data_IF_456918111587
#
_entry.id   IF_456918111587
#
_cell.length_a   1.000
_cell.length_b   1.000
_cell.length_c   1.000
_cell.angle_alpha   90.00
_cell.angle_beta   90.00
_cell.angle_gamma   90.00
#
_symmetry.space_group_name_H-M   'P 1'
#
loop_
_entity.id
_entity.type
_entity.pdbx_description
1 polymer ?
#
# COMPACT_ATOMS: atom_id res chain seq x y z
N UNK A 1 -17.70 12.63 19.64
CA UNK A 1 -16.72 12.09 18.67
C UNK A 1 -16.11 13.14 17.60
N UNK A 2 -15.57 12.53 16.91
CA UNK A 2 -14.85 13.57 16.31
C UNK A 2 -15.39 13.28 14.50
N UNK A 3 -16.36 12.64 14.15
CA UNK A 3 -17.21 11.58 13.38
C UNK A 3 -16.47 11.62 12.07
N UNK A 4 -15.20 11.31 11.86
CA UNK A 4 -14.47 11.09 10.64
C UNK A 4 -13.91 9.60 11.27
N UNK A 5 -13.02 9.10 9.89
CA UNK A 5 -12.44 7.40 9.65
C UNK A 5 -10.82 7.57 10.00
N UNK A 6 -10.37 6.83 9.82
CA UNK A 6 -9.00 6.51 9.90
C UNK A 6 -8.30 5.80 8.77
N UNK A 7 -7.28 6.46 8.11
CA UNK A 7 -6.64 5.87 7.11
C UNK A 7 -5.19 5.56 7.60
N UNK A 8 -4.88 3.91 6.85
CA UNK A 8 -3.78 3.34 7.51
C UNK A 8 -2.62 3.10 6.04
N UNK A 9 -1.18 3.38 6.53
CA UNK A 9 -0.14 3.41 5.90
C UNK A 9 0.26 1.59 5.79
N UNK A 10 -0.10 0.92 5.08
CA UNK A 10 -0.05 -0.69 4.92
C UNK A 10 0.59 -1.30 3.84
N UNK A 11 1.37 -2.16 3.62
CA UNK A 11 2.10 -2.70 2.44
C UNK A 11 1.29 -4.34 2.33
N UNK A 12 1.68 -5.10 3.27
CA UNK A 12 1.66 -6.32 3.40
C UNK A 12 0.11 -7.14 3.74
N UNK A 13 -0.26 -8.28 3.17
CA UNK A 13 -1.59 -9.08 3.52
C UNK A 13 -1.74 -8.73 5.27
N UNK A 14 -1.02 -9.28 5.54
CA UNK A 14 -0.91 -9.20 7.74
C UNK A 14 -1.28 -7.94 8.00
N UNK A 15 -0.37 -7.49 7.69
CA UNK A 15 -0.43 -5.45 8.07
C UNK A 15 -1.76 -5.00 7.58
N UNK A 16 -2.26 -5.11 6.04
CA UNK A 16 -3.42 -4.70 5.82
C UNK A 16 -4.72 -5.37 6.70
N UNK A 17 -4.83 -6.65 6.92
CA UNK A 17 -5.57 -7.44 7.67
C UNK A 17 -5.91 -7.17 8.88
N UNK A 18 -4.97 -7.27 9.80
CA UNK A 18 -5.25 -6.46 11.13
C UNK A 18 -5.81 -4.79 11.15
N UNK A 19 -5.24 -4.01 10.47
CA UNK A 19 -5.71 -2.67 9.98
C UNK A 19 -6.90 -2.69 9.83
N UNK A 20 -7.61 -3.71 9.19
CA UNK A 20 -8.87 -3.72 8.48
C UNK A 20 -9.95 -4.26 9.46
N UNK A 21 -9.25 -5.42 10.41
CA UNK A 21 -9.91 -6.07 11.46
C UNK A 21 -10.19 -4.88 12.65
N UNK A 22 -9.61 -3.81 12.92
CA UNK A 22 -9.59 -3.01 13.57
C UNK A 22 -10.32 -1.37 13.22
N UNK A 23 -10.90 -1.59 11.99
CA UNK A 23 -11.88 -0.57 11.91
C UNK A 23 -11.00 0.50 11.27
N UNK A 24 -10.20 0.19 10.24
CA UNK A 24 -9.30 1.19 9.36
C UNK A 24 -10.38 1.53 8.11
N UNK A 25 -10.64 2.34 7.71
CA UNK A 25 -11.70 3.01 6.25
C UNK A 25 -10.99 2.78 4.79
N UNK A 26 -9.43 3.19 4.62
CA UNK A 26 -8.55 3.53 3.88
C UNK A 26 -6.88 2.88 4.00
N UNK A 27 -6.85 1.99 3.03
CA UNK A 27 -5.53 1.64 3.15
C UNK A 27 -4.56 2.22 2.01
N UNK A 28 -3.26 2.89 2.77
CA UNK A 28 -2.69 3.47 1.16
C UNK A 28 -1.50 2.70 0.88
N UNK A 29 -1.38 2.39 -0.34
CA UNK A 29 -0.46 1.82 -0.96
C UNK A 29 -1.32 0.51 -1.17
N UNK A 30 -0.91 -0.57 -0.71
CA UNK A 30 -1.35 -1.82 -0.29
C UNK A 30 -0.57 -2.50 -1.36
N UNK A 31 0.36 -2.50 -2.10
CA UNK A 31 1.27 -3.16 -2.96
C UNK A 31 1.54 -4.64 -2.95
N UNK A 32 1.39 -5.29 -1.47
CA UNK A 32 1.74 -6.61 -0.95
C UNK A 32 0.18 -7.54 -0.62
N UNK A 33 -0.84 -7.02 -0.51
CA UNK A 33 -1.80 -7.59 -0.35
C UNK A 33 -1.86 -9.06 -1.70
N UNK A 34 -3.10 -9.70 -0.62
CA UNK A 34 -3.16 -11.30 -1.24
C UNK A 34 -4.88 -11.20 -1.30
N UNK A 35 -5.41 -12.06 -2.38
CA UNK A 35 -6.55 -12.21 -2.18
C UNK A 35 -7.62 -12.37 -1.52
N UNK A 36 -7.32 -13.07 0.05
CA UNK A 36 -8.02 -13.10 0.97
C UNK A 36 -8.53 -11.83 1.76
N UNK A 37 -6.86 -10.90 2.06
CA UNK A 37 -7.14 -9.98 2.61
C UNK A 37 -7.50 -8.39 1.35
N UNK A 38 -7.85 -8.97 0.36
CA UNK A 38 -8.49 -7.76 -0.39
C UNK A 38 -9.69 -8.22 -0.24
N UNK A 39 -10.38 -9.51 -0.48
CA UNK A 39 -12.23 -9.98 -0.12
C UNK A 39 -12.13 -9.42 1.21
N UNK A 40 -11.30 -9.62 2.50
CA UNK A 40 -11.67 -9.00 3.73
C UNK A 40 -11.96 -7.23 3.73
N UNK A 41 -11.06 -6.63 2.95
CA UNK A 41 -11.67 -5.30 2.13
C UNK A 41 -12.78 -4.86 2.28
N UNK A 42 -13.10 -5.57 0.86
CA UNK A 42 -14.17 -5.40 0.20
C UNK A 42 -15.56 -5.95 1.34
N UNK A 43 -15.71 -6.75 1.95
CA UNK A 43 -17.01 -7.04 2.85
C UNK A 43 -16.74 -6.47 4.26
N UNK A 44 -15.46 -5.61 4.58
CA UNK A 44 -15.81 -4.47 5.36
C UNK A 44 -16.25 -3.61 4.92
N UNK A 45 -16.29 -3.13 3.60
CA UNK A 45 -16.45 -1.99 2.67
C UNK A 45 -15.19 -1.27 3.03
N UNK A 46 -14.12 -1.31 3.03
CA UNK A 46 -12.78 -0.58 3.07
C UNK A 46 -12.33 -0.74 1.88
N UNK A 47 -11.17 0.57 1.83
CA UNK A 47 -10.96 1.64 0.24
C UNK A 47 -9.98 0.90 0.15
N UNK A 48 -8.70 0.74 -1.03
CA UNK A 48 -7.63 1.09 -1.55
C UNK A 48 -7.68 2.15 -1.97
N UNK A 49 -5.98 2.93 -1.37
CA UNK A 49 -5.59 4.00 -2.39
C UNK A 49 -4.26 3.71 -2.92
N UNK A 50 -4.14 2.74 -4.16
CA UNK A 50 -3.10 2.74 -4.74
C UNK A 50 -2.10 4.03 -5.04
N UNK A 51 -1.17 3.85 -5.13
CA UNK A 51 0.18 5.01 -5.38
C UNK A 51 0.57 4.97 -6.35
N UNK A 52 0.77 3.81 -7.34
CA UNK A 52 1.32 3.56 -8.53
C UNK A 52 2.64 4.20 -9.23
N UNK A 53 1.95 5.71 -9.17
CA UNK A 53 3.22 6.70 -9.78
C UNK A 53 4.30 6.88 -8.63
N UNK A 54 4.07 6.65 -7.61
CA UNK A 54 5.69 7.42 -6.96
C UNK A 54 6.41 6.32 -7.10
N UNK A 55 6.08 4.66 -7.08
CA UNK A 55 6.98 3.98 -7.21
C UNK A 55 8.08 4.38 -8.84
N UNK A 56 6.64 4.48 -9.71
CA UNK A 56 7.78 4.84 -11.49
C UNK A 56 8.36 5.56 -10.88
N UNK A 57 8.04 7.01 -10.38
CA UNK A 57 8.94 8.13 -10.46
C UNK A 57 9.94 8.18 -9.43
N UNK A 58 9.95 6.89 -8.69
CA UNK A 58 11.21 6.42 -7.54
C UNK A 58 12.14 5.72 -8.58
N UNK A 59 11.85 4.87 -9.38
CA UNK A 59 12.46 3.71 -9.74
C UNK A 59 13.54 4.63 -11.02
N UNK A 60 12.89 6.04 -11.61
CA UNK A 60 13.55 6.39 -12.42
C UNK A 60 14.44 7.57 -11.73
N UNK A 61 13.59 8.58 -10.78
CA UNK A 61 14.55 9.25 -10.30
C UNK A 61 14.76 9.29 -8.76
N UNK A 62 14.59 8.46 -7.94
CA UNK A 62 15.19 8.12 -6.78
C UNK A 62 16.37 8.12 -6.29
N UNK A 63 17.10 7.39 -7.02
CA UNK A 63 19.17 7.64 -7.04
C UNK A 63 19.54 9.00 -7.34
N UNK A 64 19.24 9.98 -8.20
CA UNK A 64 19.42 11.09 -9.02
C UNK A 64 18.93 12.07 -7.95
N UNK A 65 17.76 11.88 -7.03
CA UNK A 65 17.12 12.38 -6.35
C UNK A 65 17.76 12.31 -4.80
N UNK A 66 18.52 11.48 -4.55
CA UNK A 66 19.36 11.24 -3.20
C UNK A 66 18.80 10.16 -2.45
N UNK A 67 17.68 9.26 -3.14
CA UNK A 67 17.12 7.75 -2.49
C UNK A 67 18.63 7.10 -1.86
N UNK A 68 18.79 6.67 -0.69
CA UNK A 68 19.33 6.03 -0.24
C UNK A 68 19.34 4.57 -1.33
N UNK A 69 20.69 4.10 -1.42
CA UNK A 69 20.50 2.78 -2.39
C UNK A 69 19.89 1.75 -1.56
N UNK A 70 19.76 1.47 -0.48
CA UNK A 70 18.97 0.57 -0.05
C UNK A 70 17.42 0.48 -0.04
N UNK A 71 16.92 1.85 -0.13
CA UNK A 71 15.45 1.94 -0.65
C UNK A 71 15.19 2.06 -2.23
N UNK A 72 16.53 1.95 -2.81
CA UNK A 72 16.62 2.62 -4.34
C UNK A 72 16.43 0.86 -5.11
N UNK A 73 16.94 -0.03 -4.21
CA UNK A 73 17.34 -1.90 -4.23
C UNK A 73 16.05 -1.93 -4.58
N UNK A 74 14.81 -1.72 -3.16
CA UNK A 74 13.69 -2.45 -2.95
C UNK A 74 12.41 -1.53 -3.58
N UNK A 75 12.74 -0.63 -4.55
CA UNK A 75 11.53 -0.10 -5.09
C UNK A 75 10.86 -1.24 -6.43
N UNK A 76 11.97 -1.77 -6.78
CA UNK A 76 11.27 -2.72 -7.85
C UNK A 76 10.30 -4.11 -7.35
N UNK A 77 11.11 -4.38 -6.42
CA UNK A 77 9.48 -5.23 -5.58
C UNK A 77 8.41 -5.16 -5.08
N UNK A 78 8.67 -3.20 -4.74
CA UNK A 78 6.74 -2.69 -4.39
C UNK A 78 6.23 -2.07 -5.65
N UNK A 79 7.22 -2.16 -6.63
CA UNK A 79 6.58 -1.33 -8.00
C UNK A 79 5.77 -2.84 -8.18
N UNK A 80 6.28 -3.75 -8.73
CA UNK A 80 6.31 -4.79 -9.65
C UNK A 80 4.73 -5.72 -8.77
N UNK A 81 4.82 -5.77 -7.75
CA UNK A 81 3.40 -6.36 -6.58
C UNK A 81 2.53 -5.41 -6.67
N UNK A 82 2.89 -3.74 -6.98
CA UNK A 82 1.80 -3.19 -6.93
C UNK A 82 1.25 -3.01 -8.16
N UNK A 83 1.74 -3.39 -9.16
CA UNK A 83 0.98 -3.65 -10.33
C UNK A 83 -0.04 -5.15 -10.62
N UNK A 84 0.42 -5.96 -9.63
CA UNK A 84 0.02 -6.99 -9.66
C UNK A 84 -1.44 -7.05 -8.56
N UNK A 85 -1.11 -6.33 -7.82
CA UNK A 85 -2.07 -6.23 -6.57
C UNK A 85 -3.82 -5.29 -7.81
N UNK A 86 -3.51 -4.80 -8.62
CA UNK A 86 -5.05 -4.13 -8.81
C UNK A 86 -5.44 -5.13 -10.52
#
# INVERSE_FOLDING_TARGET
AANTYVMAHAYTARAIRRAIECGVRTIEHGNLVDADTARLMAEKGAFAVPTQVTYEMLAEYGERFGLPADSVAKIEDVRQAGRNAL
#
